data_IF_282830042648
#
_entry.id   IF_282830042648
#
_cell.length_a   1.000
_cell.length_b   1.000
_cell.length_c   1.000
_cell.angle_alpha   90.00
_cell.angle_beta   90.00
_cell.angle_gamma   90.00
#
_symmetry.space_group_name_H-M   'P 1'
#
loop_
_entity.id
_entity.type
_entity.pdbx_description
1 polymer ?
#
# COMPACT_ATOMS: atom_id res chain seq x y z
N UNK A 1 16.69 26.48 -2.64
CA UNK A 1 17.20 25.58 -4.07
C UNK A 1 16.29 24.16 -2.63
N UNK A 2 15.50 23.58 -3.56
CA UNK A 2 15.22 22.05 -2.45
C UNK A 2 16.78 21.30 -2.53
N UNK A 3 17.20 20.62 -1.46
CA UNK A 3 17.93 19.53 -1.30
C UNK A 3 17.52 18.65 -0.67
N UNK A 4 18.45 17.23 -1.46
CA UNK A 4 18.42 16.30 -0.95
C UNK A 4 17.75 15.76 0.75
N UNK A 5 18.84 16.43 1.45
CA UNK A 5 19.00 16.51 2.97
C UNK A 5 17.49 17.48 3.50
N UNK A 6 16.97 18.51 2.60
CA UNK A 6 15.93 19.00 3.11
C UNK A 6 14.87 18.37 3.06
N UNK A 7 14.58 17.31 1.62
CA UNK A 7 13.67 16.64 0.99
C UNK A 7 13.62 15.82 2.49
N UNK A 8 14.31 14.94 2.64
CA UNK A 8 14.14 13.64 4.00
C UNK A 8 13.88 14.55 5.27
N UNK A 9 14.44 14.92 5.73
CA UNK A 9 14.54 16.12 6.70
C UNK A 9 12.34 16.88 7.05
N UNK A 10 12.10 17.03 6.29
CA UNK A 10 10.71 17.39 5.66
C UNK A 10 9.77 16.32 5.78
N UNK A 11 10.07 15.14 4.41
CA UNK A 11 8.86 14.42 4.29
C UNK A 11 8.19 14.01 5.64
N UNK A 12 7.36 13.71 5.72
CA UNK A 12 6.29 13.56 6.44
C UNK A 12 5.89 11.91 6.87
N UNK A 13 6.68 11.17 7.40
CA UNK A 13 7.34 10.16 7.47
C UNK A 13 6.04 9.32 8.04
N UNK A 14 5.23 9.44 8.82
CA UNK A 14 4.28 9.10 9.41
C UNK A 14 2.85 9.17 9.11
N UNK A 15 2.90 10.45 7.84
CA UNK A 15 1.63 10.46 7.23
C UNK A 15 0.58 9.54 7.01
N UNK A 16 0.85 8.72 6.56
CA UNK A 16 -0.42 7.38 6.28
C UNK A 16 -0.80 6.48 7.91
N UNK A 17 0.40 6.68 8.79
CA UNK A 17 0.09 6.19 10.06
C UNK A 17 -0.87 7.27 11.11
N UNK A 18 -0.58 8.61 10.79
CA UNK A 18 -1.45 9.21 11.21
C UNK A 18 -2.99 9.88 10.78
N UNK A 19 -3.01 9.22 9.21
CA UNK A 19 -4.23 9.19 8.75
C UNK A 19 -4.73 7.99 8.66
N UNK A 20 -4.89 6.73 8.79
CA UNK A 20 -5.07 5.83 9.21
C UNK A 20 -5.74 5.66 10.56
N UNK A 21 -5.01 6.01 11.36
CA UNK A 21 -4.98 5.95 13.40
C UNK A 21 -6.47 7.47 13.26
N UNK A 22 -6.53 8.02 12.49
CA UNK A 22 -7.36 9.01 12.56
C UNK A 22 -8.96 8.34 11.74
N UNK A 23 -9.02 7.97 10.51
CA UNK A 23 -9.86 7.19 9.64
C UNK A 23 -10.29 6.06 10.84
N UNK A 24 -9.80 4.95 11.43
CA UNK A 24 -10.34 4.30 12.78
C UNK A 24 -10.70 4.93 13.69
N UNK A 25 -10.24 5.48 14.32
CA UNK A 25 -11.18 6.33 15.36
C UNK A 25 -12.09 7.08 15.33
N UNK A 26 -12.44 7.66 13.99
CA UNK A 26 -13.31 7.98 12.94
C UNK A 26 -14.50 6.90 12.98
N UNK A 27 -14.03 5.71 12.69
CA UNK A 27 -15.16 4.47 11.98
C UNK A 27 -15.34 4.45 13.37
N UNK A 28 -14.34 3.98 14.24
CA UNK A 28 -15.26 3.36 16.20
C UNK A 28 -16.17 4.35 16.86
N UNK A 29 -16.22 6.06 16.32
CA UNK A 29 -16.54 7.07 16.60
C UNK A 29 -17.49 7.65 16.57
N UNK A 30 -17.65 7.76 14.93
CA UNK A 30 -18.42 8.64 14.37
C UNK A 30 -19.64 9.01 15.11
N UNK A 31 -20.71 8.06 15.71
CA UNK A 31 -21.98 8.37 16.54
C UNK A 31 -21.75 9.49 17.54
N UNK A 32 -20.89 9.86 18.24
CA UNK A 32 -20.33 10.62 19.26
C UNK A 32 -20.13 11.62 18.69
N UNK A 33 -19.27 11.85 17.82
CA UNK A 33 -18.63 13.24 17.17
C UNK A 33 -19.56 14.43 16.40
N UNK A 34 -20.50 13.87 16.89
CA UNK A 34 -21.93 15.14 16.17
C UNK A 34 -21.10 15.56 14.88
N UNK A 35 -22.63 15.36 13.86
CA UNK A 35 -22.30 15.42 12.45
C UNK A 35 -22.58 16.94 12.40
N UNK A 36 -22.07 17.27 11.44
CA UNK A 36 -22.63 18.90 10.59
C UNK A 36 -23.64 18.41 10.08
N UNK A 37 -24.48 19.40 10.10
CA UNK A 37 -26.25 20.11 9.82
C UNK A 37 -26.09 19.72 8.42
N UNK A 38 -25.03 20.42 8.28
CA UNK A 38 -24.71 20.68 6.20
C UNK A 38 -24.89 19.48 5.28
N UNK A 39 -24.86 17.89 5.66
CA UNK A 39 -24.87 17.27 5.15
C UNK A 39 -26.33 16.70 5.20
N UNK A 40 -26.67 16.98 3.25
CA UNK A 40 -28.30 16.80 3.11
C UNK A 40 -28.49 15.12 2.91
N UNK A 41 -29.36 14.88 3.46
CA UNK A 41 -30.28 13.35 3.77
C UNK A 41 -29.26 12.31 4.19
N UNK A 42 -28.71 12.79 5.10
CA UNK A 42 -27.43 12.35 6.17
C UNK A 42 -27.86 10.41 6.66
N UNK A 43 -26.84 9.65 5.71
CA UNK A 43 -27.19 8.43 6.63
C UNK A 43 -26.46 7.92 6.92
N UNK A 44 -26.34 7.19 8.43
CA UNK A 44 -24.92 6.37 8.89
C UNK A 44 -24.28 5.28 8.44
N UNK A 45 -25.44 4.58 7.70
CA UNK A 45 -24.26 3.79 6.89
C UNK A 45 -23.72 4.04 5.55
N UNK A 46 -23.79 5.12 4.88
CA UNK A 46 -23.31 5.87 3.64
C UNK A 46 -22.06 6.68 4.40
N UNK A 47 -22.07 7.40 5.72
CA UNK A 47 -20.92 7.83 6.18
C UNK A 47 -19.76 6.60 6.41
N UNK A 48 -20.47 5.43 7.06
CA UNK A 48 -19.38 4.88 7.75
C UNK A 48 -18.64 4.31 6.31
N UNK A 49 -19.49 3.81 4.94
CA UNK A 49 -18.85 3.23 4.06
C UNK A 49 -17.97 4.14 3.22
N UNK A 50 -18.28 5.96 3.42
CA UNK A 50 -17.34 6.70 2.78
C UNK A 50 -15.53 6.81 3.82
N UNK A 51 -16.22 6.47 5.00
CA UNK A 51 -14.46 6.01 5.99
C UNK A 51 -14.03 4.99 5.81
N UNK A 52 -14.77 3.95 5.52
CA UNK A 52 -14.14 2.26 5.10
C UNK A 52 -13.62 2.62 3.85
N UNK A 53 -14.06 3.46 3.42
CA UNK A 53 -13.42 3.38 1.35
C UNK A 53 -12.17 4.37 1.40
N UNK A 54 -12.23 5.64 2.53
CA UNK A 54 -11.25 6.29 2.62
C UNK A 54 -9.69 5.63 3.42
N UNK A 55 -10.05 4.66 4.35
CA UNK A 55 -9.21 3.80 4.71
C UNK A 55 -8.43 2.86 3.65
N UNK A 56 -8.82 2.61 2.81
CA UNK A 56 -8.66 1.34 1.83
C UNK A 56 -8.33 2.37 0.36
N UNK A 57 -8.88 3.92 0.21
CA UNK A 57 -7.89 4.39 -0.33
C UNK A 57 -6.35 5.15 0.36
N UNK A 58 -6.32 5.26 1.32
CA UNK A 58 -5.09 5.62 2.22
C UNK A 58 -4.63 4.88 1.66
N UNK A 59 -4.59 3.47 2.23
CA UNK A 59 -3.98 2.40 1.84
C UNK A 59 -3.22 2.02 0.89
N UNK A 60 -4.01 2.25 -0.14
CA UNK A 60 -3.84 2.33 -2.14
C UNK A 60 -2.46 3.93 -2.13
N UNK A 61 -3.01 4.63 -1.23
CA UNK A 61 -1.73 5.81 -1.65
C UNK A 61 -0.06 5.45 -1.13
N UNK A 62 -0.66 4.68 0.48
CA UNK A 62 0.62 4.17 0.95
C UNK A 62 1.48 3.20 -0.07
N UNK A 63 0.72 2.23 -0.62
CA UNK A 63 1.46 1.28 -1.44
C UNK A 63 2.13 2.28 -2.94
N UNK A 64 1.56 3.24 -3.41
CA UNK A 64 2.40 3.97 -4.51
C UNK A 64 3.07 4.74 -4.11
N UNK A 65 3.22 5.27 -2.67
CA UNK A 65 4.36 5.96 -2.28
C UNK A 65 5.44 5.14 -1.82
N UNK A 66 5.40 3.88 -1.54
CA UNK A 66 6.52 2.84 -1.26
C UNK A 66 6.80 2.96 -2.69
N UNK A 67 6.23 2.65 -3.58
CA UNK A 67 6.90 2.01 -5.44
C UNK A 67 7.37 3.50 -5.63
N UNK A 68 6.97 4.83 -5.75
CA UNK A 68 7.41 5.82 -6.08
C UNK A 68 8.70 6.02 -5.60
N UNK A 69 8.56 5.64 -3.98
CA UNK A 69 10.15 6.33 -3.52
C UNK A 69 11.45 4.99 -4.05
N UNK A 70 10.65 3.92 -3.54
CA UNK A 70 11.36 2.87 -3.88
C UNK A 70 12.12 2.53 -5.17
N UNK A 71 11.74 3.06 -6.19
CA UNK A 71 11.96 3.10 -7.99
C UNK A 71 12.98 4.86 -8.17
N UNK A 72 12.40 5.29 -7.33
CA UNK A 72 13.42 6.98 -7.63
C UNK A 72 15.12 6.79 -6.40
N UNK A 73 15.26 5.95 -5.22
CA UNK A 73 16.20 5.34 -4.82
C UNK A 73 17.21 4.73 -5.47
N UNK A 74 16.39 3.64 -6.39
CA UNK A 74 17.70 2.96 -7.35
C UNK A 74 18.60 3.54 -8.11
N UNK A 75 19.83 2.95 -7.90
CA UNK A 75 21.17 3.85 -8.55
C UNK A 75 21.10 3.95 -10.19
N UNK A 76 21.56 4.67 -10.62
CA UNK A 76 21.65 5.00 -12.12
C UNK A 76 22.10 3.54 -12.87
N UNK A 77 22.17 4.05 -14.00
CA UNK A 77 22.81 2.37 -15.17
C UNK A 77 24.15 2.07 -14.96
N UNK A 78 25.33 3.44 -14.27
CA UNK A 78 26.59 3.03 -13.73
C UNK A 78 26.73 3.20 -12.56
N UNK A 79 25.32 2.63 -11.60
CA UNK A 79 25.77 1.80 -10.27
C UNK A 79 25.63 3.42 -9.78
N UNK A 80 25.46 4.30 -9.45
CA UNK A 80 26.31 6.05 -8.78
C UNK A 80 24.77 5.65 -7.91
N UNK A 81 24.50 6.30 -6.77
CA UNK A 81 23.49 6.22 -5.80
C UNK A 81 23.13 7.75 -6.41
N UNK A 82 21.93 7.69 -6.47
CA UNK A 82 21.21 8.82 -6.87
C UNK A 82 20.83 9.57 -5.97
N UNK A 83 21.42 10.77 -5.76
CA UNK A 83 21.12 11.89 -4.76
C UNK A 83 19.81 12.66 -5.57
N UNK A 84 19.20 12.18 -6.76
CA UNK A 84 18.42 13.29 -7.28
C UNK A 84 17.18 12.79 -6.85
N UNK A 85 16.74 12.22 -6.10
CA UNK A 85 15.42 11.70 -5.28
C UNK A 85 14.11 12.77 -5.70
N UNK A 86 14.30 14.09 -5.93
CA UNK A 86 13.79 14.91 -5.93
C UNK A 86 13.35 15.31 -7.33
N UNK A 87 14.19 15.12 -8.20
CA UNK A 87 14.13 15.22 -9.57
C UNK A 87 13.15 13.58 -10.67
N UNK A 88 13.71 12.75 -9.95
CA UNK A 88 13.33 11.48 -10.06
C UNK A 88 11.69 11.06 -9.94
N UNK A 89 11.38 11.34 -8.65
CA UNK A 89 9.68 11.68 -7.83
C UNK A 89 9.12 13.07 -9.13
N UNK A 90 9.72 13.92 -9.24
CA UNK A 90 8.92 14.83 -10.06
C UNK A 90 8.93 14.54 -12.00
N UNK A 91 9.78 14.00 -12.05
CA UNK A 91 9.53 13.71 -13.78
C UNK A 91 9.32 11.99 -13.68
N UNK A 92 9.45 11.35 -12.81
CA UNK A 92 9.20 9.56 -13.17
C UNK A 92 7.61 9.58 -13.69
N UNK A 93 7.18 8.85 -14.91
CA UNK A 93 6.22 8.44 -14.77
C UNK A 93 6.01 7.41 -13.84
N UNK A 94 4.63 7.24 -13.54
CA UNK A 94 5.03 5.79 -12.34
C UNK A 94 4.95 4.89 -13.19
N UNK A 95 5.76 4.11 -12.80
CA UNK A 95 6.41 3.00 -13.16
C UNK A 95 5.81 1.36 -13.12
N UNK A 96 4.70 1.66 -13.67
CA UNK A 96 3.29 0.78 -13.39
C UNK A 96 3.46 -0.38 -14.23
N UNK A 97 4.37 -0.66 -14.98
CA UNK A 97 4.91 -1.51 -15.71
C UNK A 97 5.60 -2.42 -15.21
N UNK A 98 6.81 -1.81 -14.27
CA UNK A 98 7.72 -2.67 -13.34
C UNK A 98 6.87 -3.48 -12.74
N UNK A 99 6.21 -2.54 -11.74
CA UNK A 99 4.78 -2.76 -10.62
C UNK A 99 4.24 -4.22 -11.45
N UNK A 100 3.72 -3.89 -12.21
CA UNK A 100 3.10 -5.37 -12.93
C UNK A 100 4.07 -6.54 -13.29
N UNK A 101 5.45 -6.18 -13.49
CA UNK A 101 6.19 -6.99 -13.42
C UNK A 101 6.43 -7.69 -12.08
N UNK A 102 6.98 -6.85 -11.17
CA UNK A 102 6.98 -7.73 -9.97
C UNK A 102 5.50 -8.53 -9.39
N UNK A 103 4.75 -7.97 -9.33
CA UNK A 103 3.06 -9.16 -8.78
C UNK A 103 2.85 -9.96 -10.37
N UNK A 104 3.75 -10.12 -11.12
CA UNK A 104 3.55 -11.53 -11.93
C UNK A 104 4.67 -12.03 -11.27
N UNK A 105 5.61 -12.05 -11.40
CA UNK A 105 6.96 -12.60 -10.36
C UNK A 105 7.74 -12.15 -10.00
N UNK A 106 7.90 -12.44 -8.45
CA UNK A 106 8.67 -12.33 -7.20
C UNK A 106 10.18 -11.94 -7.55
N UNK A 107 10.86 -13.09 -8.35
CA UNK A 107 12.26 -12.99 -9.16
C UNK A 107 12.37 -11.64 -9.89
N UNK A 108 11.69 -10.98 -9.79
CA UNK A 108 11.83 -9.21 -10.96
C UNK A 108 12.70 -8.43 -9.49
N UNK A 109 12.88 -9.13 -7.96
CA UNK A 109 13.17 -8.52 -7.09
C UNK A 109 14.34 -9.23 -6.95
N UNK A 110 14.71 -9.93 -7.24
CA UNK A 110 16.16 -10.26 -6.78
C UNK A 110 17.12 -9.30 -7.30
N UNK A 111 17.73 -8.67 -8.52
CA UNK A 111 18.21 -7.67 -8.51
C UNK A 111 18.53 -6.33 -7.05
N UNK A 112 18.09 -6.86 -6.02
CA UNK A 112 17.96 -6.03 -4.51
C UNK A 112 19.38 -7.15 -3.78
N UNK A 113 19.40 -8.21 -4.20
CA UNK A 113 20.30 -9.27 -4.07
C UNK A 113 22.05 -8.74 -4.62
N UNK A 114 22.41 -8.35 -6.06
CA UNK A 114 23.21 -8.15 -6.18
C UNK A 114 24.05 -6.89 -5.01
N UNK A 115 25.54 -6.94 -5.12
CA UNK A 115 26.33 -6.41 -4.68
C UNK A 115 26.76 -5.29 -5.27
N UNK A 116 26.92 -4.26 -4.46
CA UNK A 116 27.37 -2.57 -4.99
C UNK A 116 28.25 -2.18 -3.99
N UNK A 117 29.12 -1.48 -4.82
CA UNK A 117 30.16 -0.18 -4.16
C UNK A 117 29.92 0.59 -3.33
N UNK A 118 29.43 0.93 -2.28
CA UNK A 118 29.43 2.36 -1.49
C UNK A 118 30.63 2.55 -1.66
N UNK A 119 30.56 3.85 -1.15
CA UNK A 119 31.40 5.21 -0.64
C UNK A 119 32.36 4.52 -0.10
N UNK A 120 34.03 4.63 -0.18
CA UNK A 120 35.02 4.11 0.68
C UNK A 120 35.43 2.40 0.38
N UNK A 121 34.65 2.01 -0.98
CA UNK A 121 34.79 0.62 -1.34
C UNK A 121 33.99 -0.10 -0.25
N UNK A 122 33.06 -0.05 0.49
CA UNK A 122 32.35 -0.96 1.14
C UNK A 122 31.51 -1.42 0.31
N UNK A 123 31.34 -2.90 0.20
CA UNK A 123 30.43 -3.93 -0.38
C UNK A 123 29.35 -4.07 0.13
N UNK A 124 27.78 -4.25 -0.01
CA UNK A 124 26.56 -4.37 0.63
C UNK A 124 25.86 -4.84 -0.59
N UNK A 125 24.44 -5.65 -0.55
CA UNK A 125 23.65 -5.26 -1.25
C UNK A 125 23.00 -4.06 -1.57
N UNK A 126 22.31 -4.43 -2.34
CA UNK A 126 21.23 -3.39 -3.30
C UNK A 126 19.81 -3.02 -1.82
N UNK A 127 19.46 -4.20 -1.64
CA UNK A 127 18.69 -4.42 -0.56
C UNK A 127 18.82 -3.32 0.50
N UNK A 128 20.07 -4.27 1.02
CA UNK A 128 20.57 -3.40 2.55
C UNK A 128 20.98 -1.85 2.17
N UNK A 129 21.32 -1.46 0.88
CA UNK A 129 21.66 -0.13 0.25
C UNK A 129 20.57 1.01 0.55
N UNK A 130 19.05 0.42 -0.18
CA UNK A 130 17.91 0.73 -0.02
C UNK A 130 17.38 1.26 0.90
N UNK A 131 17.00 -0.01 2.35
CA UNK A 131 16.45 -0.09 3.17
C UNK A 131 16.84 0.10 4.43
N UNK A 132 18.42 -0.13 4.49
CA UNK A 132 19.12 0.32 5.64
C UNK A 132 20.24 0.99 5.50
N UNK A 133 20.42 1.90 4.82
CA UNK A 133 21.20 3.14 4.51
C UNK A 133 21.97 3.34 5.30
N UNK A 134 23.07 3.56 4.91
CA UNK A 134 24.48 3.76 6.42
C UNK A 134 24.53 2.88 7.65
N UNK A 135 23.99 1.55 7.64
CA UNK A 135 24.00 0.85 8.64
C UNK A 135 24.80 -0.47 7.85
N UNK A 136 25.34 -0.72 6.98
CA UNK A 136 25.90 -2.01 6.47
C UNK A 136 27.09 -2.19 6.84
N UNK A 137 27.53 -1.53 7.69
CA UNK A 137 28.76 -2.15 8.52
C UNK A 137 28.88 -2.25 9.99
N UNK A 138 27.59 -2.64 10.36
CA UNK A 138 26.45 -3.41 11.60
C UNK A 138 26.82 -4.69 11.51
N UNK A 139 27.60 -5.19 11.86
CA UNK A 139 28.17 -6.59 11.50
C UNK A 139 27.36 -7.56 12.53
N UNK A 140 26.99 -7.04 13.73
CA UNK A 140 26.31 -8.10 14.63
C UNK A 140 24.78 -8.01 14.15
N UNK A 141 24.01 -7.12 13.16
CA UNK A 141 22.63 -7.33 12.65
C UNK A 141 22.67 -7.55 11.15
N UNK A 142 23.74 -8.15 10.64
CA UNK A 142 23.80 -7.80 9.37
C UNK A 142 22.31 -9.36 8.74
N UNK A 143 23.11 -10.42 9.69
CA UNK A 143 21.90 -11.52 9.23
C UNK A 143 20.29 -10.98 9.39
N UNK A 144 20.02 -10.02 10.17
CA UNK A 144 18.48 -9.89 10.97
C UNK A 144 18.46 -8.78 9.23
N UNK A 145 19.31 -8.30 9.13
CA UNK A 145 18.84 -7.37 7.68
C UNK A 145 19.24 -8.46 6.67
N UNK A 146 19.29 -8.98 6.19
CA UNK A 146 19.11 -9.93 4.68
C UNK A 146 18.27 -10.80 5.28
N UNK A 147 17.58 -11.14 6.48
CA UNK A 147 16.02 -11.71 6.66
C UNK A 147 15.39 -10.47 6.32
N UNK A 148 15.20 -9.75 7.20
CA UNK A 148 14.42 -8.44 6.69
C UNK A 148 14.65 -7.74 5.04
N UNK A 149 15.24 -8.12 4.68
CA UNK A 149 15.37 -7.86 2.84
C UNK A 149 14.54 -9.02 2.40
N UNK A 150 14.46 -10.09 2.61
CA UNK A 150 13.94 -11.33 2.32
C UNK A 150 12.23 -11.11 2.52
N UNK A 151 11.88 -10.26 3.40
CA UNK A 151 10.78 -10.26 4.23
C UNK A 151 9.70 -9.25 3.14
N UNK A 152 10.54 -8.17 3.18
CA UNK A 152 10.53 -6.91 2.50
C UNK A 152 10.35 -7.27 0.62
N UNK A 153 11.16 -8.18 0.35
CA UNK A 153 10.82 -8.64 -1.16
C UNK A 153 9.48 -9.17 -1.08
N UNK A 154 9.21 -10.45 -0.03
CA UNK A 154 7.51 -10.81 -0.28
C UNK A 154 6.61 -9.61 0.17
N UNK A 155 6.80 -8.62 0.97
CA UNK A 155 5.88 -7.74 0.75
C UNK A 155 5.71 -6.73 -0.12
N UNK A 156 7.12 -6.38 -1.19
CA UNK A 156 6.45 -5.79 -2.21
C UNK A 156 5.93 -6.67 -3.04
N UNK A 157 6.23 -8.14 -3.38
CA UNK A 157 5.65 -8.91 -4.20
C UNK A 157 4.51 -8.78 -4.03
N UNK A 158 3.17 -8.43 -2.40
CA UNK A 158 2.39 -8.59 -2.45
C UNK A 158 1.53 -7.58 -2.63
N UNK A 159 2.41 -5.82 -2.00
CA UNK A 159 1.81 -4.74 -2.56
C UNK A 159 1.55 -4.25 -4.22
N UNK A 160 2.43 -5.15 -4.85
CA UNK A 160 2.72 -5.40 -6.03
C UNK A 160 1.42 -5.65 -6.71
N UNK A 161 1.14 -7.08 -6.33
CA UNK A 161 -0.17 -7.79 -6.44
C UNK A 161 -1.07 -6.96 -6.48
N UNK A 162 -1.42 -6.57 -4.95
CA UNK A 162 -2.75 -5.66 -5.15
C UNK A 162 -2.68 -4.35 -5.53
N UNK A 163 -1.82 -3.41 -5.67
CA UNK A 163 -1.81 -2.50 -6.75
C UNK A 163 -1.75 -2.41 -8.27
N UNK A 164 -1.61 -3.73 -8.92
CA UNK A 164 -1.57 -4.04 -10.36
C UNK A 164 -2.41 -3.39 -11.33
N UNK A 165 -3.76 -4.25 -10.72
CA UNK A 165 -5.01 -3.58 -11.00
C UNK A 165 -5.30 -2.48 -10.35
N UNK A 166 -5.05 -1.01 -11.02
CA UNK A 166 -5.91 0.15 -10.72
C UNK A 166 -7.32 0.07 -10.85
N UNK A 167 -8.25 -0.51 -11.40
CA UNK A 167 -9.43 -0.42 -11.55
C UNK A 167 -10.30 -0.17 -10.41
N UNK A 168 -9.71 -0.71 -9.13
CA UNK A 168 -10.69 -0.62 -7.62
C UNK A 168 -9.92 1.17 -7.67
N UNK A 169 -8.37 1.35 -7.19
CA UNK A 169 -8.06 2.41 -6.76
C UNK A 169 -8.23 3.99 -7.86
N UNK A 170 -8.84 3.40 -9.12
CA UNK A 170 -9.14 4.56 -9.97
C UNK A 170 -10.47 4.79 -9.25
N UNK A 171 -11.37 3.88 -9.17
CA UNK A 171 -12.78 3.87 -8.53
C UNK A 171 -13.07 4.69 -7.61
N UNK A 172 -12.20 4.64 -6.09
CA UNK A 172 -12.31 5.45 -5.19
C UNK A 172 -11.92 6.93 -5.56
N UNK A 173 -10.98 7.12 -6.25
CA UNK A 173 -10.12 8.22 -6.64
C UNK A 173 -11.20 9.06 -7.27
N UNK A 174 -12.55 8.63 -8.05
CA UNK A 174 -13.47 9.40 -8.70
C UNK A 174 -14.53 9.42 -8.43
N UNK A 175 -14.87 9.00 -7.53
CA UNK A 175 -16.37 8.65 -6.39
C UNK A 175 -17.52 8.00 -7.26
N UNK A 176 -17.48 8.32 -8.71
CA UNK A 176 -18.48 8.22 -9.44
C UNK A 176 -18.90 6.62 -9.79
N UNK A 177 -17.67 5.75 -9.87
CA UNK A 177 -17.55 4.69 -10.03
C UNK A 177 -17.91 3.64 -8.66
N UNK A 178 -18.22 4.20 -7.70
CA UNK A 178 -18.54 2.73 -6.46
C UNK A 178 -19.60 3.24 -6.51
N UNK A 179 -20.35 2.29 -6.05
CA UNK A 179 -21.45 2.17 -5.42
C UNK A 179 -21.98 0.35 -4.83
N UNK A 180 -22.54 1.07 -3.67
CA UNK A 180 -22.90 -0.14 -2.57
C UNK A 180 -24.09 -1.39 -2.95
N UNK A 181 -24.20 -1.13 -4.39
CA UNK A 181 -25.07 -2.19 -5.00
C UNK A 181 -25.80 -3.48 -4.19
N UNK A 182 -25.16 -4.40 -4.14
CA UNK A 182 -25.06 -5.58 -3.72
C UNK A 182 -25.05 -5.56 -1.61
N UNK A 183 -26.00 -6.08 -1.37
CA UNK A 183 -25.62 -5.83 0.25
C UNK A 183 -25.88 -7.47 0.98
N UNK A 184 -26.17 -8.94 0.41
CA UNK A 184 -26.15 -10.13 0.36
C UNK A 184 -25.83 -11.05 -0.81
N UNK A 185 -25.12 -12.03 -0.22
CA UNK A 185 -25.24 -13.25 -1.11
C UNK A 185 -25.82 -14.59 -0.54
N UNK A 186 -27.20 -15.07 -1.09
CA UNK A 186 -27.19 -16.46 -0.24
C UNK A 186 -27.47 -17.38 -1.52
N UNK A 187 -26.99 -18.88 -1.36
CA UNK A 187 -27.25 -20.05 -2.13
C UNK A 187 -28.55 -20.86 -1.17
N UNK A 188 -29.60 -21.16 -1.98
CA UNK A 188 -30.39 -22.03 -1.47
C UNK A 188 -30.11 -23.40 -1.93
N UNK A 189 -31.21 -24.12 -1.63
CA UNK A 189 -31.37 -25.78 -2.14
C UNK A 189 -32.46 -25.34 -3.29
N UNK A 190 -32.32 -25.90 -4.09
CA UNK A 190 -32.52 -25.78 -5.48
C UNK A 190 -34.55 -26.37 -5.40
N UNK A 191 -34.53 -27.27 -4.63
CA UNK A 191 -35.81 -27.99 -4.30
C UNK A 191 -36.79 -27.58 -3.33
N UNK A 192 -35.71 -26.88 -2.38
CA UNK A 192 -37.06 -26.70 -1.02
C UNK A 192 -36.69 -25.08 -0.84
N UNK A 193 -36.06 -24.19 -1.95
CA UNK A 193 -35.35 -23.02 -2.07
C UNK A 193 -35.07 -22.16 -0.27
N UNK A 194 -34.88 -23.41 1.03
CA UNK A 194 -33.59 -23.09 2.06
C UNK A 194 -32.98 -22.58 2.00
N UNK A 195 -32.49 -21.85 2.78
CA UNK A 195 -31.11 -21.04 2.83
C UNK A 195 -30.26 -22.19 3.17
N UNK A 196 -28.99 -22.40 2.26
CA UNK A 196 -27.96 -23.29 3.27
C UNK A 196 -26.82 -22.43 3.37
N UNK A 197 -26.47 -21.41 2.93
CA UNK A 197 -25.40 -20.45 2.84
C UNK A 197 -26.11 -18.85 3.10
N UNK A 198 -25.57 -18.16 3.33
CA UNK A 198 -25.88 -16.64 2.99
C UNK A 198 -24.81 -15.67 3.81
N UNK A 199 -23.48 -14.94 3.01
CA UNK A 199 -22.79 -13.68 3.18
C UNK A 199 -23.42 -12.42 3.11
N UNK A 200 -23.14 -11.70 4.36
CA UNK A 200 -23.42 -10.32 4.26
C UNK A 200 -22.08 -9.61 3.39
N UNK A 201 -22.60 -8.78 2.59
CA UNK A 201 -21.92 -7.50 2.23
C UNK A 201 -22.10 -6.47 2.08
N UNK A 202 -23.02 -6.15 3.32
CA UNK A 202 -23.08 -4.58 3.57
C UNK A 202 -22.49 -3.57 4.01
N UNK A 203 -21.10 -4.14 3.95
CA UNK A 203 -19.58 -3.43 3.69
C UNK A 203 -19.08 -3.67 2.58
N UNK A 204 -19.63 -3.56 1.83
CA UNK A 204 -18.80 -4.11 0.79
C UNK A 204 -18.97 -2.40 -0.65
N UNK A 205 -18.43 -2.36 -1.74
CA UNK A 205 -18.31 -1.30 -2.73
C UNK A 205 -18.51 -2.36 -4.15
N UNK A 206 -19.48 -2.06 -4.57
CA UNK A 206 -19.00 -2.47 -6.11
C UNK A 206 -18.72 -1.33 -6.95
N UNK A 207 -17.48 -1.58 -7.61
CA UNK A 207 -16.84 -0.77 -9.28
C UNK A 207 -17.27 -1.52 -10.48
N UNK A 208 -17.61 -0.73 -11.26
CA UNK A 208 -18.02 -1.05 -12.95
C UNK A 208 -17.09 -1.11 -14.06
N UNK A 209 -16.39 -1.99 -14.81
CA UNK A 209 -15.59 -1.72 -15.62
C UNK A 209 -16.31 -2.26 -17.33
N UNK A 210 -15.93 -1.52 -17.92
CA UNK A 210 -16.61 -2.08 -19.66
C UNK A 210 -15.39 -2.10 -20.55
N UNK A 211 -15.51 -3.31 -21.19
CA UNK A 211 -14.61 -3.63 -21.66
C UNK A 211 -15.25 -3.59 -23.13
N UNK A 212 -14.09 -2.65 -24.06
CA UNK A 212 -14.30 -2.05 -24.88
C UNK A 212 -13.91 -3.22 -26.88
N UNK A 213 -13.55 -4.46 -26.36
CA UNK A 213 -13.11 -5.50 -27.03
C UNK A 213 -14.27 -5.96 -27.09
N UNK A 214 -14.46 -6.59 -26.05
CA UNK A 214 -15.51 -7.96 -25.88
C UNK A 214 -17.05 -7.41 -25.57
N UNK A 215 -17.45 -5.80 -25.59
CA UNK A 215 -18.73 -5.03 -25.08
C UNK A 215 -19.41 -5.23 -24.04
N UNK A 216 -18.77 -5.83 -23.12
CA UNK A 216 -19.01 -6.46 -21.84
C UNK A 216 -18.98 -5.46 -20.81
N UNK A 217 -20.08 -5.25 -19.54
CA UNK A 217 -20.14 -4.39 -18.45
C UNK A 217 -19.53 -5.30 -17.74
N UNK A 218 -18.31 -5.40 -16.61
CA UNK A 218 -18.43 -6.15 -15.44
C UNK A 218 -18.56 -5.43 -14.32
N UNK A 219 -19.26 -6.28 -13.00
CA UNK A 219 -19.50 -5.03 -11.59
C UNK A 219 -18.75 -6.30 -11.15
N UNK A 220 -17.47 -5.58 -10.26
CA UNK A 220 -16.50 -6.20 -9.32
C UNK A 220 -17.08 -5.36 -7.78
N UNK A 221 -17.97 -6.10 -7.01
CA UNK A 221 -18.22 -5.94 -5.66
C UNK A 221 -17.13 -6.47 -4.45
N UNK A 222 -16.41 -5.53 -4.03
CA UNK A 222 -15.64 -6.09 -2.91
C UNK A 222 -15.86 -5.74 -1.68
N UNK A 223 -15.72 -6.73 -0.48
CA UNK A 223 -16.19 -6.17 0.83
C UNK A 223 -14.75 -5.90 1.40
N UNK A 224 -15.18 -4.47 2.24
CA UNK A 224 -14.10 -3.57 3.21
C UNK A 224 -13.48 -4.42 3.99
N UNK A 225 -12.33 -4.43 4.41
CA UNK A 225 -11.30 -5.18 5.24
C UNK A 225 -10.42 -4.13 5.80
N UNK A 226 -11.20 -2.95 6.71
CA UNK A 226 -10.22 -1.93 7.16
C UNK A 226 -9.39 -2.24 7.96
N UNK A 227 -9.55 -3.30 8.50
CA UNK A 227 -8.45 -4.13 9.81
C UNK A 227 -7.12 -4.64 8.84
N UNK A 228 -7.17 -5.55 7.74
CA UNK A 228 -6.73 -6.11 7.16
C UNK A 228 -5.54 -4.69 6.45
N UNK A 229 -6.39 -4.03 5.77
CA UNK A 229 -5.98 -2.53 5.34
C UNK A 229 -5.41 -1.58 5.91
N UNK A 230 -5.36 -1.61 7.36
CA UNK A 230 -4.56 -0.75 8.46
C UNK A 230 -3.30 -1.30 8.47
N UNK A 231 -3.64 -2.94 8.87
CA UNK A 231 -2.21 -3.56 9.10
C UNK A 231 -0.98 -3.58 7.97
N UNK A 232 -1.84 -3.39 6.91
CA UNK A 232 -1.24 -3.49 5.19
C UNK A 232 -0.35 -1.75 5.02
N UNK A 233 -1.07 -0.99 5.44
CA UNK A 233 -0.72 0.38 5.48
C UNK A 233 0.96 0.34 7.01
N UNK A 234 0.45 0.00 7.66
CA UNK A 234 1.52 0.05 8.77
C UNK A 234 2.85 -0.24 8.29
N UNK A 235 2.82 -1.66 7.22
CA UNK A 235 3.96 -2.75 6.71
C UNK A 235 4.32 -1.58 5.56
N UNK A 236 3.66 -0.61 4.75
CA UNK A 236 4.16 0.44 3.61
C UNK A 236 4.92 1.66 5.22
N UNK A 237 4.23 2.04 5.81
CA UNK A 237 4.77 2.84 6.58
C UNK A 237 6.28 2.71 7.06
N UNK A 238 6.13 1.78 7.48
CA UNK A 238 7.82 1.17 8.33
C UNK A 238 8.70 1.23 7.04
N UNK A 239 8.31 0.65 5.30
CA UNK A 239 8.88 0.06 4.39
C UNK A 239 9.80 1.75 4.00
N UNK A 240 8.57 2.86 4.09
CA UNK A 240 8.86 4.21 3.57
C UNK A 240 9.67 4.50 4.70
N UNK A 241 9.81 4.31 5.86
CA UNK A 241 10.32 4.57 7.29
C UNK A 241 11.56 4.62 6.94
N UNK A 242 12.33 2.97 6.71
CA UNK A 242 13.76 2.56 6.14
C UNK A 242 14.21 3.66 5.01
N UNK A 243 13.45 3.64 4.18
CA UNK A 243 13.84 4.50 2.94
C UNK A 243 14.26 6.04 3.23
N UNK A 244 13.42 6.51 3.90
CA UNK A 244 13.38 7.98 4.28
C UNK A 244 14.62 8.08 5.63
N UNK A 245 14.07 7.82 6.96
CA UNK A 245 14.83 7.76 8.13
C UNK A 245 16.18 8.25 7.99
N UNK A 246 16.77 6.84 7.40
CA UNK A 246 18.07 6.37 7.68
C UNK A 246 18.94 7.46 6.89
N UNK A 247 18.30 7.56 5.68
CA UNK A 247 18.94 8.82 4.59
C UNK A 247 18.64 10.57 5.37
N UNK A 248 17.45 10.60 6.24
CA UNK A 248 17.43 12.00 6.90
C UNK A 248 18.56 11.94 7.77
N UNK A 249 18.78 10.82 8.76
CA UNK A 249 19.95 10.84 9.78
C UNK A 249 21.19 10.98 8.89
N UNK A 250 21.43 10.45 7.98
CA UNK A 250 22.68 10.78 7.33
C UNK A 250 23.28 11.68 6.51
N UNK A 251 22.39 12.38 5.80
CA UNK A 251 22.53 13.81 5.28
C UNK A 251 22.06 14.99 6.23
N UNK A 252 21.65 14.99 7.20
CA UNK A 252 21.72 15.94 8.29
C UNK A 252 22.89 15.52 9.86
N UNK A 253 23.41 14.73 9.66
CA UNK A 253 23.99 14.34 11.11
C UNK A 253 24.42 15.64 11.98
N UNK A 254 25.35 16.40 11.05
CA UNK A 254 25.75 17.60 12.01
C UNK A 254 24.50 18.31 12.64
N UNK A 255 23.03 17.98 11.89
CA UNK A 255 22.37 19.04 13.08
C UNK A 255 21.14 17.95 13.88
N UNK A 256 21.91 17.01 13.97
CA UNK A 256 20.74 15.72 14.73
C UNK A 256 22.10 16.15 16.18
N UNK A 257 21.24 15.49 17.42
CA UNK A 257 22.11 15.47 19.13
C UNK A 257 23.26 14.09 18.68
N UNK A 258 24.06 14.50 19.27
CA UNK A 258 24.99 12.63 19.46
C UNK A 258 23.86 12.03 20.27
N UNK A 259 23.30 11.90 21.06
CA UNK A 259 22.45 10.87 21.69
C UNK A 259 21.33 10.80 21.04
N UNK A 260 21.21 11.04 19.89
CA UNK A 260 19.63 11.00 18.96
C UNK A 260 19.70 9.52 18.80
N UNK A 261 18.44 9.13 18.90
CA UNK A 261 17.95 7.78 18.76
C UNK A 261 16.67 7.32 17.90
N UNK A 262 16.55 6.78 17.01
CA UNK A 262 15.66 6.85 15.91
C UNK A 262 15.21 5.06 16.33
N UNK A 263 13.95 4.39 15.91
CA UNK A 263 13.84 2.87 15.71
C UNK A 263 14.68 2.35 14.30
N UNK A 264 14.51 1.06 14.31
CA UNK A 264 15.23 0.62 13.07
C UNK A 264 14.10 -0.52 12.99
N UNK A 265 13.27 -0.31 11.81
CA UNK A 265 11.84 -1.50 11.55
C UNK A 265 12.71 -2.55 10.88
N UNK A 266 12.54 -3.63 11.69
CA UNK A 266 12.83 -5.35 11.67
C UNK A 266 11.96 -6.04 10.58
N UNK A 267 12.13 -6.68 9.76
CA UNK A 267 10.84 -7.35 9.27
C UNK A 267 10.82 -8.85 8.97
N UNK A 268 9.58 -9.21 9.80
CA UNK A 268 9.93 -10.76 9.36
C UNK A 268 8.70 -11.30 8.94
N UNK A 269 8.56 -12.30 7.66
CA UNK A 269 8.21 -12.68 7.29
C UNK A 269 6.43 -13.44 7.41
N UNK A 270 6.91 -13.67 8.39
CA UNK A 270 5.51 -14.32 9.45
C UNK A 270 4.45 -13.32 9.95
N UNK A 271 4.97 -12.07 10.37
CA UNK A 271 4.48 -10.68 10.77
C UNK A 271 3.63 -10.08 9.25
N UNK A 272 4.63 -10.43 8.11
CA UNK A 272 3.65 -9.74 6.66
C UNK A 272 2.58 -10.93 6.46
N UNK A 273 3.10 -12.20 6.33
CA UNK A 273 1.81 -13.39 6.45
C UNK A 273 0.40 -13.01 7.45
N UNK A 274 0.97 -12.45 8.35
CA UNK A 274 -0.20 -12.23 9.60
C UNK A 274 -1.02 -10.84 9.44
N UNK A 275 0.20 -10.33 8.64
CA UNK A 275 -0.73 -9.16 8.05
C UNK A 275 -1.51 -9.11 6.78
N UNK A 276 -1.38 -9.80 6.02
CA UNK A 276 -2.01 -9.85 4.66
C UNK A 276 -3.38 -10.89 5.47
N UNK A 277 -3.82 -11.58 6.02
CA UNK A 277 -4.40 -12.31 6.22
C UNK A 277 -5.95 -11.51 6.42
N UNK A 278 -7.27 -12.24 6.13
CA UNK A 278 -8.22 -11.87 5.34
C UNK A 278 -8.70 -11.51 6.69
N UNK A 279 -9.46 -10.64 7.43
CA UNK A 279 -10.78 -10.51 8.80
C UNK A 279 -12.01 -10.97 7.99
N UNK A 280 -12.50 -10.85 6.82
CA UNK A 280 -13.60 -11.02 6.14
C UNK A 280 -14.09 -12.47 5.55
N UNK A 281 -14.92 -12.92 5.33
CA UNK A 281 -15.23 -14.23 4.83
C UNK A 281 -15.57 -14.61 3.16
N UNK A 282 -16.05 -13.03 3.10
CA UNK A 282 -16.03 -12.96 1.09
C UNK A 282 -15.12 -11.81 0.60
N UNK A 283 -14.39 -11.50 0.06
CA UNK A 283 -13.58 -10.61 -0.82
C UNK A 283 -14.00 -10.06 -1.60
N UNK A 284 -14.60 -10.81 -2.92
CA UNK A 284 -14.55 -10.44 -3.95
C UNK A 284 -15.94 -10.94 -4.86
N UNK A 285 -16.97 -10.30 -5.04
CA UNK A 285 -17.91 -10.79 -5.83
C UNK A 285 -17.47 -10.15 -7.55
N UNK A 286 -16.98 -11.29 -8.75
CA UNK A 286 -17.33 -10.66 -10.21
C UNK A 286 -18.97 -11.36 -10.67
N UNK A 287 -19.48 -10.40 -11.65
CA UNK A 287 -19.93 -10.89 -12.45
C UNK A 287 -20.32 -9.99 -13.34
N UNK A 288 -20.75 -10.20 -14.85
CA UNK A 288 -21.27 -9.60 -15.85
C UNK A 288 -22.53 -9.72 -16.49
N UNK A 289 -22.72 -8.48 -16.97
CA UNK A 289 -24.35 -8.42 -17.64
C UNK A 289 -23.84 -8.46 -19.66
N UNK A 290 -24.65 -9.26 -19.41
CA UNK A 290 -24.37 -9.35 -21.00
C UNK A 290 -25.99 -8.67 -21.73
N UNK A 291 -25.47 -7.39 -22.13
CA UNK A 291 -27.11 -7.05 -22.90
C UNK A 291 -27.54 -8.05 -23.86
N UNK A 292 -29.07 -8.07 -23.55
CA UNK A 292 -29.82 -8.94 -24.65
C UNK A 292 -29.67 -8.27 -25.96
N UNK A 293 -29.42 -8.31 -26.86
CA UNK A 293 -29.06 -8.11 -28.37
C UNK A 293 -30.97 -7.75 -28.36
N UNK A 294 -31.43 -6.68 -28.62
CA UNK A 294 -32.86 -6.61 -29.10
C UNK A 294 -32.17 -5.14 -30.40
#
# INVERSE_FOLDING_TARGET
MLSPALYFSKFQINYFDYKQNSLKYLLENYTKMGLDKTILEYNDKDYETAIRSDIRQTYFQAIETVFEIFFALLPDSNGKTNDRIIEEITTSELPYSKIREIAQNESYLDFLDKKIVYSNNITTSLGEFLFYYGLFYMEEISKEFEESIKAIKFALHILANEFSDRKEYNSYKHGLRILPALKELIICDADTMQEEYSWSLKNSMTFYSYDKKTKETSFITKTFDSERDLRMTSICSNIIWNMIKFRDVAYNRDKKSKDYQFAIPIFGINEIKDAIKTDVKIQDIKYSLTPDNN
#
